data_IF_978431693303
#
_entry.id   IF_978431693303
#
_cell.length_a   1.000
_cell.length_b   1.000
_cell.length_c   1.000
_cell.angle_alpha   90.00
_cell.angle_beta   90.00
_cell.angle_gamma   90.00
#
_symmetry.space_group_name_H-M   'P 1'
#
loop_
_entity.id
_entity.type
_entity.pdbx_description
1 polymer ?
#
# COMPACT_ATOMS: atom_id res chain seq x y z
N UNK A 1 19.67 -41.05 37.48
CA UNK A 1 20.60 -40.57 38.00
C UNK A 1 21.10 -39.08 36.17
N UNK A 2 19.55 -38.70 36.20
CA UNK A 2 19.70 -37.86 35.07
C UNK A 2 20.32 -36.69 34.49
N UNK A 3 21.90 -36.78 34.15
CA UNK A 3 23.05 -35.67 34.29
C UNK A 3 22.87 -34.80 32.84
N UNK A 4 21.85 -35.55 32.05
CA UNK A 4 21.97 -35.40 30.55
C UNK A 4 20.52 -34.32 30.12
N UNK A 5 19.62 -34.61 31.05
CA UNK A 5 18.68 -33.74 30.89
C UNK A 5 18.82 -32.42 30.78
N UNK A 6 19.00 -32.19 31.80
CA UNK A 6 19.70 -30.52 32.57
C UNK A 6 20.83 -29.88 31.39
N UNK A 7 21.67 -30.79 30.52
CA UNK A 7 22.70 -30.42 29.80
C UNK A 7 21.75 -30.09 28.44
N UNK A 8 20.83 -31.13 27.86
CA UNK A 8 20.07 -31.16 26.74
C UNK A 8 19.29 -29.72 26.80
N UNK A 9 18.58 -29.27 28.31
CA UNK A 9 17.71 -28.47 28.22
C UNK A 9 18.61 -27.18 27.59
N UNK A 10 20.21 -26.67 28.65
CA UNK A 10 21.14 -26.05 28.46
C UNK A 10 21.73 -25.55 27.21
N UNK A 11 21.62 -26.35 26.40
CA UNK A 11 21.83 -26.75 24.94
C UNK A 11 20.87 -26.44 23.94
N UNK A 12 19.50 -26.58 24.38
CA UNK A 12 18.51 -26.03 23.60
C UNK A 12 18.08 -24.28 23.85
N UNK A 13 18.45 -24.45 25.15
CA UNK A 13 18.44 -23.40 25.68
C UNK A 13 18.71 -22.00 24.89
N UNK A 14 20.09 -22.24 24.68
CA UNK A 14 21.40 -20.84 24.58
C UNK A 14 20.99 -21.32 22.77
N UNK A 15 21.05 -22.59 22.24
CA UNK A 15 20.50 -22.71 20.53
C UNK A 15 19.26 -21.72 20.20
N UNK A 16 18.54 -21.63 21.08
CA UNK A 16 16.90 -21.08 20.71
C UNK A 16 17.61 -19.18 21.36
N UNK A 17 18.57 -18.86 21.97
CA UNK A 17 18.44 -17.94 22.61
C UNK A 17 19.56 -17.31 21.43
N UNK A 18 20.28 -17.92 20.92
CA UNK A 18 21.08 -17.36 19.98
C UNK A 18 20.18 -17.37 18.32
N UNK A 19 19.41 -18.06 18.60
CA UNK A 19 17.94 -18.15 17.04
C UNK A 19 17.75 -16.34 17.21
N UNK A 20 17.12 -16.46 18.12
CA UNK A 20 16.19 -14.91 18.81
C UNK A 20 17.14 -13.94 18.40
N UNK A 21 18.23 -13.68 18.71
CA UNK A 21 19.44 -13.12 18.56
C UNK A 21 19.61 -12.37 17.38
N UNK A 22 20.41 -13.62 16.40
CA UNK A 22 20.15 -13.23 14.66
C UNK A 22 18.53 -12.77 14.30
N UNK A 23 17.89 -13.10 14.91
CA UNK A 23 16.23 -12.18 14.21
C UNK A 23 16.41 -10.72 14.99
N UNK A 24 16.39 -10.48 16.29
CA UNK A 24 16.53 -9.46 16.52
C UNK A 24 17.38 -8.69 15.63
N UNK A 25 18.84 -9.02 15.58
CA UNK A 25 20.00 -8.29 14.74
C UNK A 25 19.78 -8.09 13.71
N UNK A 26 18.70 -8.81 12.57
CA UNK A 26 18.45 -8.88 11.44
C UNK A 26 17.47 -7.65 10.83
N UNK A 27 16.20 -7.76 12.41
CA UNK A 27 15.16 -6.55 12.27
C UNK A 27 15.89 -5.27 12.64
N UNK A 28 16.87 -5.41 13.47
CA UNK A 28 17.89 -3.96 13.85
C UNK A 28 18.28 -3.09 12.76
N UNK A 29 19.56 -4.51 11.78
CA UNK A 29 19.53 -3.70 10.51
C UNK A 29 18.84 -3.67 9.50
N UNK A 30 17.83 -4.51 8.96
CA UNK A 30 16.69 -3.56 8.46
C UNK A 30 16.27 -2.12 8.74
N UNK A 31 15.56 -2.48 9.66
CA UNK A 31 15.14 -0.49 10.38
C UNK A 31 16.25 0.37 10.25
N UNK A 32 17.66 0.17 10.67
CA UNK A 32 18.48 0.94 10.41
C UNK A 32 18.99 0.70 8.73
N UNK A 33 19.07 0.14 8.46
CA UNK A 33 19.32 0.55 6.45
C UNK A 33 18.46 1.39 6.10
N UNK A 34 17.25 1.18 6.50
CA UNK A 34 15.83 2.04 5.80
C UNK A 34 15.98 3.76 6.78
N UNK A 35 16.72 3.99 8.03
CA UNK A 35 16.88 4.93 8.15
C UNK A 35 18.41 5.91 7.77
N UNK A 36 19.03 5.04 7.48
CA UNK A 36 20.44 5.79 6.61
C UNK A 36 19.96 6.46 5.34
N UNK A 37 19.16 5.28 4.14
CA UNK A 37 18.74 6.06 3.28
C UNK A 37 17.63 7.12 3.11
N UNK A 38 17.06 7.04 4.42
CA UNK A 38 16.26 8.26 4.99
C UNK A 38 17.17 9.60 5.26
N UNK A 39 18.03 9.37 5.75
CA UNK A 39 19.43 10.47 6.45
C UNK A 39 19.95 11.39 5.36
N UNK A 40 20.10 10.23 4.46
CA UNK A 40 20.86 10.41 3.34
C UNK A 40 20.43 11.59 2.47
N UNK A 41 18.65 10.95 1.98
CA UNK A 41 17.85 12.15 1.08
C UNK A 41 17.34 13.00 2.02
N UNK A 42 17.43 13.48 3.32
CA UNK A 42 17.25 14.45 3.85
C UNK A 42 18.34 15.52 3.90
N UNK A 43 19.68 14.53 3.86
CA UNK A 43 21.00 15.86 3.62
C UNK A 43 21.46 16.15 2.65
N UNK A 44 20.56 15.32 0.99
CA UNK A 44 21.16 15.15 -0.28
C UNK A 44 20.77 16.36 -1.24
N UNK A 45 20.24 17.59 -0.56
CA UNK A 45 19.71 18.90 -1.53
C UNK A 45 18.06 18.21 -2.32
N UNK A 46 17.26 16.88 -1.63
CA UNK A 46 15.96 16.43 -2.17
C UNK A 46 14.99 17.37 -2.11
N UNK A 47 15.07 19.07 -1.80
CA UNK A 47 14.35 19.84 -2.46
C UNK A 47 14.05 20.20 -3.60
N UNK A 48 14.73 19.82 -4.40
CA UNK A 48 14.58 20.26 -5.94
C UNK A 48 14.59 19.85 -7.10
N UNK A 49 14.49 17.99 -6.77
CA UNK A 49 14.14 17.15 -7.80
C UNK A 49 12.55 16.15 -7.40
N UNK A 50 11.85 16.39 -8.33
CA UNK A 50 10.45 15.50 -8.22
C UNK A 50 11.00 14.10 -7.84
N UNK A 51 11.35 13.60 -8.63
CA UNK A 51 12.00 11.83 -8.81
C UNK A 51 12.67 11.98 -7.44
N UNK A 52 13.70 12.43 -6.77
CA UNK A 52 14.27 12.42 -5.35
C UNK A 52 13.15 12.92 -3.93
N UNK A 53 12.30 13.65 -4.30
CA UNK A 53 10.71 13.75 -3.41
C UNK A 53 9.90 12.42 -3.54
N UNK A 54 9.69 11.85 -4.64
CA UNK A 54 9.42 10.35 -4.87
C UNK A 54 9.86 9.75 -4.02
N UNK A 55 11.11 9.47 -4.31
CA UNK A 55 11.77 8.15 -3.45
C UNK A 55 11.82 7.92 -2.13
N UNK A 56 11.94 9.88 -1.68
CA UNK A 56 12.05 9.55 -0.52
C UNK A 56 10.42 9.08 0.37
N UNK A 57 9.47 10.21 -0.25
CA UNK A 57 7.81 9.48 -0.30
C UNK A 57 7.53 8.07 -0.24
N UNK A 58 8.37 7.44 -1.28
CA UNK A 58 7.89 6.01 -1.10
C UNK A 58 8.71 5.38 0.05
N UNK A 59 9.64 5.98 0.07
CA UNK A 59 10.46 5.08 1.31
C UNK A 59 9.81 5.49 2.94
N UNK A 60 8.84 6.57 3.10
CA UNK A 60 7.94 7.38 4.02
C UNK A 60 7.12 6.45 4.47
N UNK A 61 5.68 5.69 3.08
CA UNK A 61 5.05 5.43 2.74
C UNK A 61 5.86 3.54 3.56
N UNK A 62 6.72 3.12 3.17
CA UNK A 62 7.01 1.73 3.20
C UNK A 62 7.20 1.76 5.31
N UNK A 63 7.75 2.85 5.61
CA UNK A 63 7.83 2.82 7.14
C UNK A 63 7.00 3.59 7.73
N UNK A 64 5.55 3.29 7.08
CA UNK A 64 4.41 4.09 7.41
C UNK A 64 4.37 5.40 8.00
N UNK A 65 5.40 6.02 7.70
CA UNK A 65 5.04 7.53 7.83
C UNK A 65 4.00 8.22 6.81
N UNK A 66 2.55 7.74 7.53
CA UNK A 66 1.48 7.95 5.90
C UNK A 66 1.58 9.69 6.19
N UNK A 67 1.70 10.40 7.17
CA UNK A 67 1.54 11.60 7.28
C UNK A 67 2.68 12.58 6.46
N UNK A 68 3.65 12.71 6.97
CA UNK A 68 4.89 12.51 6.12
C UNK A 68 5.24 12.32 4.74
N UNK A 69 5.13 11.19 4.47
CA UNK A 69 5.00 11.08 3.25
C UNK A 69 3.64 11.72 1.90
N UNK A 70 2.75 11.80 2.89
CA UNK A 70 1.65 12.62 1.84
C UNK A 70 2.19 14.39 1.55
N UNK A 71 2.71 15.09 2.64
CA UNK A 71 3.22 15.92 2.30
C UNK A 71 4.93 15.91 1.49
N UNK A 72 5.21 14.89 1.58
CA UNK A 72 6.91 14.91 0.76
C UNK A 72 6.26 14.42 -0.82
N UNK A 73 5.04 13.86 -0.80
CA UNK A 73 4.51 13.29 -2.08
C UNK A 73 4.03 14.97 -3.29
N UNK A 74 3.19 15.89 -2.32
CA UNK A 74 2.54 16.85 -2.38
C UNK A 74 3.62 17.52 -3.08
N UNK A 75 4.86 17.89 -2.41
CA UNK A 75 5.70 18.36 -2.90
C UNK A 75 6.10 17.99 -4.47
N UNK A 76 6.26 16.63 -3.97
CA UNK A 76 6.55 15.95 -5.81
C UNK A 76 5.77 16.56 -6.81
N UNK A 77 4.61 16.49 -6.40
CA UNK A 77 3.57 16.72 -7.11
C UNK A 77 3.59 17.82 -7.84
N UNK A 78 3.49 18.97 -7.30
CA UNK A 78 3.81 20.62 -7.43
C UNK A 78 5.29 20.56 -8.23
N UNK A 79 5.98 20.03 -8.73
CA UNK A 79 7.18 20.21 -9.52
C UNK A 79 6.61 19.22 -10.72
N UNK A 80 6.00 18.71 -11.22
CA UNK A 80 5.60 17.78 -11.99
C UNK A 80 3.94 18.15 -12.66
N UNK A 81 3.48 19.04 -12.20
CA UNK A 81 2.10 19.60 -12.46
C UNK A 81 2.45 20.40 -13.77
N UNK A 82 3.51 20.56 -14.50
CA UNK A 82 3.79 21.62 -16.28
C UNK A 82 3.11 20.68 -16.67
N UNK A 83 3.17 21.61 -17.87
CA UNK A 83 2.35 20.68 -19.34
C UNK A 83 3.44 20.03 -19.92
N UNK A 84 4.70 19.90 -19.44
CA UNK A 84 5.40 18.96 -20.67
C UNK A 84 6.57 17.56 -19.27
N UNK A 85 5.88 17.98 -18.25
CA UNK A 85 5.80 16.64 -17.47
C UNK A 85 5.29 15.14 -17.95
N UNK A 86 5.85 14.51 -17.98
CA UNK A 86 5.74 12.91 -18.37
C UNK A 86 4.34 12.43 -17.19
N UNK A 87 3.35 12.49 -18.29
CA UNK A 87 2.15 12.03 -17.71
C UNK A 87 2.19 10.65 -16.43
N UNK A 88 3.01 9.89 -16.40
CA UNK A 88 3.46 8.62 -16.28
C UNK A 88 3.82 9.05 -14.46
N UNK A 89 4.45 10.00 -14.61
CA UNK A 89 5.19 10.32 -13.21
C UNK A 89 4.27 11.23 -12.41
N UNK A 90 3.35 12.01 -12.89
CA UNK A 90 2.18 12.51 -12.50
C UNK A 90 1.43 11.26 -11.80
N UNK A 91 1.04 10.01 -12.53
CA UNK A 91 0.26 9.20 -12.35
C UNK A 91 0.88 8.51 -11.01
N UNK A 92 2.13 8.06 -10.91
CA UNK A 92 2.79 7.60 -10.48
C UNK A 92 2.49 8.08 -8.36
N UNK A 93 2.87 9.40 -8.77
CA UNK A 93 3.01 10.71 -7.68
C UNK A 93 1.54 10.63 -6.64
N UNK A 94 0.41 10.79 -7.63
CA UNK A 94 -0.80 10.90 -7.21
C UNK A 94 -1.58 10.08 -6.80
N UNK A 95 -0.83 8.10 -7.10
CA UNK A 95 -1.34 6.98 -6.55
C UNK A 95 -0.67 7.22 -5.23
N UNK A 96 0.56 7.19 -5.57
CA UNK A 96 0.93 7.30 -3.98
C UNK A 96 0.92 8.21 -2.62
N UNK A 97 0.19 9.49 -3.03
CA UNK A 97 -0.25 10.05 -2.38
C UNK A 97 -1.69 9.26 -1.63
N UNK A 98 -2.86 9.17 -3.00
CA UNK A 98 -3.71 8.14 -2.28
C UNK A 98 -3.53 7.34 -2.01
N UNK A 99 -2.64 6.29 -2.04
CA UNK A 99 -2.18 5.27 -0.77
C UNK A 99 -1.92 5.85 0.40
N UNK A 100 -1.49 6.54 1.01
CA UNK A 100 -0.87 7.42 1.93
C UNK A 100 -2.14 8.15 2.81
N UNK A 101 -2.89 8.30 1.62
CA UNK A 101 -4.36 9.02 2.34
C UNK A 101 -5.56 7.40 2.74
N UNK A 102 -5.15 6.52 2.05
CA UNK A 102 -6.26 5.91 2.12
C UNK A 102 -5.78 4.67 3.48
N UNK A 103 -4.50 4.79 4.08
CA UNK A 103 -3.59 4.16 5.02
C UNK A 103 -4.32 5.33 6.65
N UNK A 104 -4.11 6.32 6.30
CA UNK A 104 -4.69 7.02 7.14
C UNK A 104 -6.59 7.03 7.61
N UNK A 105 -7.55 6.39 7.10
CA UNK A 105 -8.20 6.14 6.81
C UNK A 105 -9.09 7.30 5.88
N UNK A 106 -8.73 8.05 5.24
CA UNK A 106 -9.01 9.41 4.79
C UNK A 106 -9.40 8.61 3.14
N UNK A 107 -10.48 8.25 2.46
CA UNK A 107 -10.97 7.55 1.28
C UNK A 107 -11.27 8.33 0.78
N UNK A 108 -12.35 8.88 1.07
CA UNK A 108 -13.15 10.04 -0.15
C UNK A 108 -11.65 11.06 -0.85
N UNK A 109 -10.34 11.67 0.23
CA UNK A 109 -9.34 12.21 -0.52
C UNK A 109 -8.82 11.14 -0.94
N UNK A 110 -8.60 9.95 -1.25
CA UNK A 110 -7.45 9.12 -1.86
C UNK A 110 -8.30 9.00 -2.96
N UNK A 111 -9.28 8.70 -3.40
CA UNK A 111 -10.30 8.67 -4.47
C UNK A 111 -9.85 9.72 -5.28
N UNK A 112 -9.92 11.07 -4.92
CA UNK A 112 -9.77 12.07 -5.58
C UNK A 112 -8.49 11.93 -6.43
N UNK A 113 -7.32 11.86 -5.57
CA UNK A 113 -6.10 11.28 -5.83
C UNK A 113 -5.44 10.17 -7.16
N UNK A 114 -6.62 9.06 -6.89
CA UNK A 114 -6.38 8.13 -7.55
C UNK A 114 -6.94 8.39 -8.77
N UNK A 115 -7.97 8.92 -8.58
CA UNK A 115 -8.86 9.97 -10.38
C UNK A 115 -7.87 10.60 -11.14
N UNK A 116 -7.21 11.11 -10.08
CA UNK A 116 -6.51 11.92 -10.86
C UNK A 116 -5.00 11.02 -11.34
N UNK A 117 -4.52 9.74 -10.83
CA UNK A 117 -3.89 9.26 -11.83
C UNK A 117 -4.12 8.90 -12.78
N UNK A 118 -5.66 8.05 -13.00
CA UNK A 118 -6.46 7.38 -14.34
C UNK A 118 -6.32 8.87 -14.73
N UNK A 119 -6.69 9.79 -14.33
CA UNK A 119 -7.03 11.12 -15.97
C UNK A 119 -5.33 11.12 -16.02
N UNK A 120 -4.06 11.01 -15.49
CA UNK A 120 -2.66 11.29 -16.17
C UNK A 120 -2.28 9.92 -17.05
N UNK A 121 -2.92 9.08 -16.33
CA UNK A 121 -2.72 7.52 -17.19
C UNK A 121 -4.00 6.44 -17.26
N UNK A 122 -4.43 6.71 -18.13
CA UNK A 122 -6.09 6.17 -18.08
C UNK A 122 -5.70 4.12 -17.51
N UNK A 123 -4.69 4.11 -18.52
CA UNK A 123 -4.62 2.53 -18.25
C UNK A 123 -3.31 1.64 -16.94
N UNK A 124 -4.20 2.28 -16.36
CA UNK A 124 -3.19 2.29 -14.68
C UNK A 124 -4.14 1.21 -13.63
N UNK A 125 -3.80 -0.01 -13.69
CA UNK A 125 -4.25 -0.88 -13.09
C UNK A 125 -4.28 -1.23 -11.67
N UNK A 126 -2.86 -0.45 -10.80
CA UNK A 126 -2.57 -0.30 -9.53
C UNK A 126 -3.72 1.08 -8.83
N UNK A 127 -3.74 1.85 -9.58
CA UNK A 127 -4.33 2.94 -9.52
C UNK A 127 -5.95 2.13 -9.48
N UNK A 128 -6.45 1.61 -10.34
CA UNK A 128 -8.20 1.11 -10.66
C UNK A 128 -8.64 0.00 -9.39
N UNK A 129 -7.49 -0.95 -8.61
CA UNK A 129 -7.42 -1.30 -7.76
C UNK A 129 -7.33 -0.99 -6.38
N UNK A 130 -6.55 0.24 -6.19
CA UNK A 130 -6.65 0.65 -5.17
C UNK A 130 -8.00 2.03 -5.27
N UNK A 131 -8.83 2.37 -5.82
CA UNK A 131 -10.00 3.38 -6.16
C UNK A 131 -11.01 2.33 -5.51
N UNK A 132 -11.22 1.10 -5.93
CA UNK A 132 -11.70 -0.25 -5.62
C UNK A 132 -11.66 -0.42 -4.64
N UNK A 133 -10.60 -0.33 -3.80
CA UNK A 133 -10.42 -0.26 -1.95
C UNK A 133 -11.17 0.51 -1.50
N UNK A 134 -11.03 1.99 -1.93
CA UNK A 134 -11.57 2.90 -1.21
C UNK A 134 -12.47 3.05 -0.87
N UNK A 135 -13.24 2.65 -2.42
CA UNK A 135 -14.91 2.83 -2.62
C UNK A 135 -15.31 1.48 -1.60
N UNK A 136 -14.71 0.27 -1.38
CA UNK A 136 -15.14 -0.59 -0.30
C UNK A 136 -15.08 -0.19 1.02
N UNK A 137 -14.18 0.28 1.33
CA UNK A 137 -13.95 1.25 2.62
C UNK A 137 -15.42 2.22 3.02
N UNK A 138 -15.87 2.80 1.81
CA UNK A 138 -16.78 3.74 1.96
C UNK A 138 -18.27 3.02 1.93
N UNK A 139 -18.12 1.51 1.60
CA UNK A 139 -19.72 0.40 1.34
C UNK A 139 -20.18 0.96 0.10
N UNK A 140 -19.55 1.73 -0.59
CA UNK A 140 -19.73 1.67 -2.44
C UNK A 140 -19.54 0.18 -2.93
N UNK A 141 -20.43 -0.66 -2.29
CA UNK A 141 -19.55 -1.82 -2.87
C UNK A 141 -19.97 -2.22 -4.24
N UNK A 142 -20.95 -1.88 -4.79
CA UNK A 142 -20.87 -2.13 -6.81
C UNK A 142 -20.31 -1.21 -7.29
N UNK A 143 -19.94 0.13 -6.87
CA UNK A 143 -18.82 0.60 -7.72
C UNK A 143 -17.47 0.44 -7.06
N UNK A 144 -17.01 -0.26 -6.21
CA UNK A 144 -15.89 -1.41 -6.13
C UNK A 144 -15.68 -2.26 -6.42
N UNK A 145 -16.95 -3.02 -7.18
CA UNK A 145 -16.98 -4.32 -8.07
C UNK A 145 -16.15 -4.11 -9.63
N UNK A 146 -16.93 -2.74 -10.09
CA UNK A 146 -16.80 -2.64 -10.92
C UNK A 146 -15.19 -2.12 -11.86
N UNK A 147 -14.81 -1.44 -10.50
CA UNK A 147 -13.46 -0.71 -10.50
C UNK A 147 -12.81 -1.77 -10.70
N UNK A 148 -13.04 -3.20 -9.22
CA UNK A 148 -11.88 -4.35 -9.68
C UNK A 148 -12.22 -5.18 -10.70
N UNK A 149 -13.15 -5.19 -11.38
CA UNK A 149 -13.20 -5.56 -12.91
C UNK A 149 -12.19 -5.32 -13.67
N UNK A 150 -12.18 -3.69 -14.02
CA UNK A 150 -11.76 -3.03 -14.63
C UNK A 150 -9.83 -3.24 -14.17
N UNK A 151 -9.64 -3.26 -13.16
CA UNK A 151 -8.29 -3.48 -12.88
C UNK A 151 -8.02 -4.77 -13.35
N UNK A 152 -8.85 -5.64 -13.42
CA UNK A 152 -8.70 -7.06 -13.98
C UNK A 152 -8.53 -7.29 -15.57
N UNK A 153 -9.70 -6.44 -16.25
CA UNK A 153 -9.30 -6.63 -17.42
C UNK A 153 -8.08 -5.59 -17.89
N UNK A 154 -7.49 -5.05 -17.20
CA UNK A 154 -6.24 -4.77 -17.26
C UNK A 154 -4.84 -5.50 -17.13
N UNK A 155 -4.95 -6.31 -16.05
CA UNK A 155 -4.13 -6.99 -15.29
C UNK A 155 -4.85 -8.05 -14.11
N UNK A 156 -4.87 -9.36 -15.19
CA UNK A 156 -5.72 -10.57 -15.12
C UNK A 156 -4.71 -11.33 -13.75
N UNK A 157 -3.60 -11.08 -13.52
CA UNK A 157 -2.79 -11.48 -12.39
C UNK A 157 -2.92 -11.16 -11.09
N UNK A 158 -3.77 -9.74 -11.12
CA UNK A 158 -3.71 -9.22 -9.94
C UNK A 158 -4.85 -9.88 -8.98
N UNK A 159 -4.19 -10.91 -8.15
CA UNK A 159 -4.30 -11.72 -6.85
C UNK A 159 -5.30 -10.98 -6.18
N UNK A 160 -4.81 -9.77 -5.94
CA UNK A 160 -5.12 -8.62 -4.99
C UNK A 160 -6.86 -8.05 -5.09
N UNK A 161 -6.78 -7.61 -6.53
CA UNK A 161 -8.16 -7.74 -6.98
C UNK A 161 -9.21 -8.64 -7.40
N UNK A 162 -8.30 -9.83 -7.59
CA UNK A 162 -9.40 -11.08 -8.11
C UNK A 162 -9.86 -11.49 -6.45
N UNK A 163 -9.29 -11.43 -5.44
CA UNK A 163 -9.91 -11.86 -4.01
C UNK A 163 -11.02 -10.85 -3.67
N UNK A 164 -10.86 -9.84 -3.78
CA UNK A 164 -11.55 -8.33 -2.81
C UNK A 164 -12.93 -8.47 -3.79
N UNK A 165 -12.80 -8.99 -5.21
CA UNK A 165 -13.99 -8.85 -5.94
C UNK A 165 -15.04 -10.18 -5.63
N UNK A 166 -13.86 -11.26 -5.69
CA UNK A 166 -14.94 -12.56 -5.75
C UNK A 166 -15.38 -12.68 -3.90
N UNK A 167 -15.37 -11.77 -3.00
CA UNK A 167 -15.55 -11.68 -1.63
C UNK A 167 -16.55 -10.48 -1.63
N UNK A 168 -16.81 -9.56 -2.46
CA UNK A 168 -17.77 -8.90 -2.44
C UNK A 168 -18.92 -9.46 -3.13
N UNK A 169 -18.90 -10.02 -4.63
CA UNK A 169 -20.00 -10.90 -5.05
C UNK A 169 -20.23 -12.26 -4.59
N UNK A 170 -19.65 -12.56 -3.55
CA UNK A 170 -20.49 -13.87 -2.64
C UNK A 170 -21.01 -12.96 -1.65
N UNK A 171 -20.79 -11.90 -0.69
CA UNK A 171 -21.69 -11.04 -0.35
C UNK A 171 -22.66 -10.70 -0.65
N UNK A 172 -23.21 -10.18 -1.67
CA UNK A 172 -24.06 -9.91 -2.66
C UNK A 172 -25.25 -10.95 -2.76
N UNK A 173 -24.37 -12.37 -3.51
CA UNK A 173 -25.21 -13.42 -3.81
C UNK A 173 -25.93 -14.15 -2.76
N UNK A 174 -25.61 -13.73 -1.10
CA UNK A 174 -25.65 -13.95 -0.08
C UNK A 174 -27.11 -13.20 0.60
N UNK A 175 -26.94 -12.13 0.29
CA UNK A 175 -27.82 -11.24 0.91
C UNK A 175 -29.55 -11.16 -0.15
N UNK A 176 -29.45 -11.41 -1.27
CA UNK A 176 -30.10 -11.93 -2.21
C UNK A 176 -30.43 -13.01 -1.71
N UNK A 177 -30.20 -14.02 -1.52
CA UNK A 177 -30.85 -15.17 -1.43
C UNK A 177 -31.36 -15.40 0.43
N UNK A 178 -31.11 -14.84 0.79
CA UNK A 178 -31.56 -14.32 2.74
C UNK A 178 -32.91 -13.22 2.59
N UNK A 179 -33.32 -12.49 1.81
CA UNK A 179 -34.76 -11.74 1.49
C UNK A 179 -35.62 -12.92 1.19
N UNK A 180 -36.69 -13.31 1.67
CA UNK A 180 -37.69 -14.27 0.97
C UNK A 180 -38.37 -13.29 -0.10
N UNK A 181 -38.39 -14.15 -1.12
CA UNK A 181 -39.63 -13.18 -1.91
C UNK A 181 -40.86 -13.02 -1.36
N UNK A 182 -41.41 -11.31 -1.25
CA UNK A 182 -42.55 -11.28 -0.57
C UNK A 182 -44.07 -11.64 -0.95
N UNK A 183 -43.66 -12.16 -2.61
CA UNK A 183 -44.68 -12.81 -3.55
C UNK A 183 -44.54 -14.44 -3.49
N UNK A 184 -45.50 -14.95 -2.47
CA UNK A 184 -45.63 -16.36 -2.49
C UNK A 184 -46.80 -16.20 -1.29
#
# INVERSE_FOLDING_TARGET
MDLLLPQAYLLGLVVLLGGAAVVVTRQILRVRRDESTLARLEGAGVEQDAANLYELGSVQLRKRLYGQAVDTLKRALKQVDGEQSPGEARALIANAIGFGLAAQGQYKSAIRHYESALRAKPDYPVALNNVAFALEKQQKLEEACEAYKQALTLDPSNKTALRRLKRLERSQSALKTSVPNPET
#
